data_IF_571601778480
#
_entry.id   IF_571601778480
#
_cell.length_a   1.000
_cell.length_b   1.000
_cell.length_c   1.000
_cell.angle_alpha   90.00
_cell.angle_beta   90.00
_cell.angle_gamma   90.00
#
_symmetry.space_group_name_H-M   'P 1'
#
loop_
_entity.id
_entity.type
_entity.pdbx_description
1 polymer ?
#
# COMPACT_ATOMS: atom_id res chain seq x y z
N UNK A 1 15.33 -16.43 7.74
CA UNK A 1 14.82 -15.61 6.54
C UNK A 1 14.62 -14.35 7.18
N UNK A 2 15.60 -13.90 6.29
CA UNK A 2 15.63 -12.25 6.94
C UNK A 2 14.49 -11.38 6.01
N UNK A 3 13.80 -11.07 6.60
CA UNK A 3 12.51 -10.14 6.24
C UNK A 3 13.29 -8.78 5.34
N UNK A 4 12.52 -7.88 4.43
CA UNK A 4 13.16 -7.20 3.67
C UNK A 4 13.63 -5.90 4.62
N UNK A 5 14.48 -5.39 4.32
CA UNK A 5 14.76 -3.78 5.01
C UNK A 5 13.41 -2.60 4.49
N UNK A 6 12.88 -1.75 5.68
CA UNK A 6 12.63 -0.37 5.45
C UNK A 6 13.89 0.51 6.38
N UNK A 7 14.29 1.08 5.16
CA UNK A 7 14.83 2.04 5.56
C UNK A 7 14.43 3.38 5.82
N UNK A 8 14.71 4.19 6.99
CA UNK A 8 14.32 5.25 7.32
C UNK A 8 13.84 6.75 5.99
N UNK A 9 12.94 7.36 5.72
CA UNK A 9 12.98 8.14 4.91
C UNK A 9 13.52 9.46 5.28
N UNK A 10 14.29 10.02 4.71
CA UNK A 10 15.00 11.40 4.82
C UNK A 10 13.95 11.87 5.66
N UNK A 11 14.96 12.76 6.42
CA UNK A 11 13.44 13.22 8.13
C UNK A 11 12.63 13.70 7.67
N UNK A 12 11.20 13.20 7.48
CA UNK A 12 9.83 14.22 7.27
C UNK A 12 10.53 14.67 9.42
N UNK A 13 10.57 16.09 8.75
CA UNK A 13 10.05 17.32 9.97
C UNK A 13 9.01 16.92 11.04
N UNK A 14 9.39 16.64 12.14
CA UNK A 14 8.70 16.33 13.20
C UNK A 14 7.12 17.13 13.00
N UNK A 15 5.91 16.98 13.15
CA UNK A 15 4.67 16.65 12.98
C UNK A 15 4.56 16.85 14.36
N UNK A 16 4.87 17.77 15.36
CA UNK A 16 4.79 17.56 16.84
C UNK A 16 2.83 18.73 16.50
N UNK A 17 2.10 17.75 16.64
CA UNK A 17 0.45 18.62 16.56
C UNK A 17 -0.57 17.65 15.79
N UNK A 18 -0.58 16.23 15.96
CA UNK A 18 -1.32 15.86 14.89
C UNK A 18 -2.37 15.56 15.04
N UNK A 19 -3.01 15.41 16.34
CA UNK A 19 -4.51 14.92 16.43
C UNK A 19 -5.99 16.38 16.02
N UNK A 20 -5.25 17.62 16.11
CA UNK A 20 -6.27 18.22 16.12
C UNK A 20 -6.24 19.38 14.61
N UNK A 21 -5.86 18.95 13.51
CA UNK A 21 -6.25 19.52 11.99
C UNK A 21 -6.41 18.46 11.19
N UNK A 22 -7.01 19.29 9.89
CA UNK A 22 -7.48 18.37 8.85
C UNK A 22 -5.40 17.92 8.20
N UNK A 23 -5.81 16.60 7.78
CA UNK A 23 -4.57 16.27 6.98
C UNK A 23 -5.00 15.14 5.94
N UNK A 24 -3.56 15.46 4.96
CA UNK A 24 -3.89 14.16 4.54
C UNK A 24 -2.63 13.22 4.25
N UNK A 25 -3.06 11.75 4.89
CA UNK A 25 -2.37 10.96 4.96
C UNK A 25 -2.37 10.00 3.58
N UNK A 26 -1.26 9.90 3.31
CA UNK A 26 -0.60 8.80 1.99
C UNK A 26 -0.05 7.65 2.70
N UNK A 27 -0.61 6.35 2.14
CA UNK A 27 -0.01 4.94 2.28
C UNK A 27 -0.22 4.23 1.04
N UNK A 28 0.95 3.29 0.93
CA UNK A 28 1.34 2.06 0.02
C UNK A 28 1.43 0.89 0.98
N UNK A 29 0.55 0.14 0.68
CA UNK A 29 1.11 -1.52 0.90
C UNK A 29 1.43 -1.73 -0.53
N UNK A 30 2.51 -2.66 -1.10
CA UNK A 30 3.08 -3.14 -1.75
C UNK A 30 3.54 -4.56 -1.78
N UNK A 31 2.57 -5.60 -2.67
CA UNK A 31 3.65 -6.49 -2.80
C UNK A 31 4.61 -6.97 -3.60
N UNK A 32 6.12 -7.45 -3.09
CA UNK A 32 7.00 -7.56 -4.26
C UNK A 32 7.19 -9.40 -4.09
N UNK A 33 6.43 -9.84 -5.36
CA UNK A 33 5.92 -11.61 -5.44
C UNK A 33 7.66 -12.25 -6.08
N UNK A 34 7.70 -12.27 -7.08
CA UNK A 34 8.36 -12.76 -8.00
C UNK A 34 8.98 -11.73 -9.29
N UNK A 35 10.20 -12.65 -10.13
CA UNK A 35 10.61 -12.37 -11.01
C UNK A 35 11.03 -13.78 -11.77
N UNK A 36 10.60 -13.27 -13.36
CA UNK A 36 11.38 -14.44 -14.34
C UNK A 36 11.85 -13.75 -15.18
N UNK A 37 12.77 -14.56 -16.28
CA UNK A 37 13.54 -14.19 -17.12
C UNK A 37 15.24 -13.79 -16.49
N UNK A 38 15.43 -13.61 -15.58
CA UNK A 38 16.93 -13.01 -14.94
C UNK A 38 17.56 -14.19 -15.16
N UNK A 39 18.60 -13.46 -15.28
CA UNK A 39 19.96 -14.25 -15.56
C UNK A 39 20.52 -15.13 -14.74
N UNK A 40 20.50 -16.67 -14.83
CA UNK A 40 20.19 -17.54 -14.11
C UNK A 40 21.96 -17.25 -12.30
N UNK A 41 21.41 -18.36 -11.58
CA UNK A 41 22.65 -18.28 -10.85
C UNK A 41 23.50 -17.01 -10.23
N UNK A 42 22.53 -15.82 -10.28
CA UNK A 42 22.93 -14.41 -9.80
C UNK A 42 21.91 -14.34 -8.97
N UNK A 43 22.48 -13.33 -7.74
CA UNK A 43 21.72 -13.03 -6.67
C UNK A 43 20.90 -11.73 -6.55
N UNK A 44 19.66 -11.48 -6.72
CA UNK A 44 18.92 -9.99 -6.83
C UNK A 44 18.21 -9.69 -6.26
N UNK A 45 17.93 -8.08 -5.82
CA UNK A 45 16.98 -7.40 -5.09
C UNK A 45 15.91 -6.49 -5.53
N UNK A 46 15.00 -5.94 -4.94
CA UNK A 46 14.52 -5.18 -5.64
C UNK A 46 14.78 -3.78 -4.53
N UNK A 47 14.64 -2.66 -5.02
CA UNK A 47 14.38 -0.93 -4.30
C UNK A 47 13.36 -0.24 -4.92
N UNK A 48 13.12 0.43 -3.84
CA UNK A 48 11.75 0.77 -4.09
C UNK A 48 11.70 2.47 -3.91
N UNK A 49 11.61 2.74 -4.93
CA UNK A 49 11.79 4.72 -5.09
C UNK A 49 10.52 5.26 -4.90
N UNK A 50 9.84 6.23 -4.42
CA UNK A 50 8.83 6.81 -4.56
C UNK A 50 9.41 8.69 -4.92
N UNK A 51 9.28 8.79 -5.77
CA UNK A 51 9.59 10.39 -6.62
C UNK A 51 11.04 10.43 -6.33
N UNK A 52 12.03 9.48 -6.67
CA UNK A 52 13.51 9.28 -6.31
C UNK A 52 13.96 8.88 -4.97
N UNK A 53 13.10 9.36 -4.02
CA UNK A 53 13.54 8.87 -2.80
C UNK A 53 13.68 7.01 -2.49
N UNK A 54 14.62 6.71 -1.60
CA UNK A 54 14.29 5.49 -1.59
C UNK A 54 13.79 4.94 -0.09
N UNK A 55 12.61 3.77 -0.06
CA UNK A 55 12.46 3.77 0.85
C UNK A 55 12.41 2.05 1.71
N UNK A 56 12.55 1.61 1.03
CA UNK A 56 12.14 -0.39 1.30
C UNK A 56 13.72 -1.28 0.07
N UNK A 57 14.15 -1.88 0.72
CA UNK A 57 14.50 -2.48 0.01
C UNK A 57 14.30 -4.13 0.35
N UNK A 58 14.14 -5.04 -1.39
CA UNK A 58 13.71 -6.45 -0.46
C UNK A 58 15.05 -7.31 -0.31
N UNK A 59 14.88 -8.32 0.33
CA UNK A 59 16.19 -9.36 0.59
C UNK A 59 17.19 -9.78 -0.62
N UNK A 60 17.94 -10.57 -0.64
CA UNK A 60 18.94 -10.44 -2.08
C UNK A 60 18.62 -12.03 -1.84
N UNK A 61 17.78 -12.55 -3.29
CA UNK A 61 17.61 -14.13 -2.66
C UNK A 61 18.15 -14.48 -4.57
N UNK A 62 19.02 -15.71 -4.85
CA UNK A 62 19.71 -16.81 -5.74
C UNK A 62 18.83 -16.94 -6.83
N UNK A 63 18.67 -16.12 -8.04
CA UNK A 63 18.00 -16.91 -9.22
C UNK A 63 18.17 -18.17 -9.18
N UNK A 64 17.23 -19.28 -9.64
CA UNK A 64 16.84 -20.29 -9.77
C UNK A 64 17.66 -20.82 -11.43
N UNK A 65 18.14 -22.01 -11.65
CA UNK A 65 18.40 -21.94 -13.00
C UNK A 65 17.12 -21.91 -14.69
N UNK A 66 16.35 -21.94 -14.34
CA UNK A 66 15.16 -20.98 -14.84
C UNK A 66 15.04 -20.11 -15.14
N UNK A 67 15.85 -19.04 -14.42
CA UNK A 67 15.34 -17.55 -14.25
C UNK A 67 14.28 -17.38 -13.34
N UNK A 68 13.93 -18.38 -12.43
CA UNK A 68 13.00 -17.83 -11.72
C UNK A 68 13.06 -17.07 -10.05
N UNK A 69 12.84 -16.66 -9.45
CA UNK A 69 13.19 -15.59 -8.28
C UNK A 69 12.13 -15.37 -7.48
N UNK A 70 11.33 -15.64 -6.58
CA UNK A 70 10.76 -15.91 -5.49
C UNK A 70 11.09 -14.79 -4.26
N UNK A 71 11.06 -13.70 -4.30
CA UNK A 71 10.98 -12.80 -2.84
C UNK A 71 9.36 -13.07 -1.91
N UNK A 72 8.55 -12.76 -2.35
CA UNK A 72 7.22 -12.89 -1.61
C UNK A 72 7.57 -12.04 -0.46
N UNK A 73 7.36 -10.73 -0.45
CA UNK A 73 7.79 -9.61 0.60
C UNK A 73 7.09 -8.24 0.42
N UNK A 74 6.10 -8.06 2.14
CA UNK A 74 4.88 -7.22 2.04
C UNK A 74 5.85 -5.91 2.34
N UNK A 75 5.47 -4.94 1.86
CA UNK A 75 5.71 -3.43 2.65
C UNK A 75 4.57 -2.47 2.97
N UNK A 76 4.55 -2.27 3.90
CA UNK A 76 3.67 -1.07 4.49
C UNK A 76 4.48 -0.19 5.02
N UNK A 77 4.27 0.77 4.31
CA UNK A 77 4.67 2.65 4.16
C UNK A 77 3.35 3.09 4.03
N UNK A 78 3.58 3.91 5.66
CA UNK A 78 2.50 5.05 6.03
C UNK A 78 3.46 6.44 6.15
N UNK A 79 2.76 7.18 6.33
CA UNK A 79 2.30 8.79 6.14
C UNK A 79 3.36 9.17 5.54
N UNK A 80 3.43 8.95 4.46
CA UNK A 80 4.33 8.56 2.82
C UNK A 80 3.83 10.76 2.66
N UNK A 81 5.27 11.43 2.16
CA UNK A 81 5.05 12.79 1.21
C UNK A 81 4.05 12.10 -0.04
N UNK A 82 3.36 13.48 -0.15
CA UNK A 82 2.58 13.10 -1.65
C UNK A 82 3.45 12.72 -2.65
N UNK A 83 2.71 11.78 -3.28
CA UNK A 83 3.66 10.35 -4.65
C UNK A 83 3.26 10.88 -5.73
N UNK A 84 4.47 10.69 -6.69
CA UNK A 84 3.23 10.50 -8.10
C UNK A 84 3.85 9.43 -8.44
N UNK A 85 4.87 8.89 -8.46
CA UNK A 85 5.57 7.31 -9.60
C UNK A 85 6.00 6.82 -7.99
N UNK A 86 5.63 5.46 -8.07
CA UNK A 86 6.58 4.07 -7.69
C UNK A 86 7.51 3.69 -8.69
N UNK A 87 8.71 3.76 -8.41
CA UNK A 87 9.99 2.76 -9.41
C UNK A 87 10.53 1.61 -8.31
N UNK A 88 10.51 0.47 -9.22
CA UNK A 88 10.78 -0.94 -8.65
C UNK A 88 12.04 -1.15 -9.73
N UNK A 89 13.53 -0.84 -8.93
CA UNK A 89 14.51 -1.30 -9.69
C UNK A 89 14.95 -2.47 -9.46
N UNK A 90 14.79 -3.37 -10.16
CA UNK A 90 15.99 -4.86 -9.61
C UNK A 90 17.18 -4.67 -9.75
N UNK A 91 17.88 -4.88 -8.73
CA UNK A 91 19.53 -4.82 -8.81
C UNK A 91 20.02 -6.25 -8.79
N UNK A 92 21.46 -6.48 -9.38
CA UNK A 92 22.02 -7.76 -8.90
C UNK A 92 22.85 -7.07 -7.99
N UNK A 93 23.28 -8.01 -6.77
CA UNK A 93 24.07 -8.31 -5.50
C UNK A 93 25.64 -8.08 -6.40
N UNK A 94 26.30 -7.30 -6.39
CA UNK A 94 27.92 -7.77 -6.30
C UNK A 94 28.89 -7.94 -5.14
N UNK A 95 29.62 -8.76 -5.05
CA UNK A 95 30.34 -8.76 -3.24
C UNK A 95 31.66 -7.77 -3.68
N UNK A 96 31.44 -6.82 -2.78
CA UNK A 96 32.90 -6.12 -2.66
C UNK A 96 32.98 -4.54 -3.09
N UNK A 97 31.86 -3.96 -4.08
CA UNK A 97 31.43 -2.58 -4.91
C UNK A 97 31.40 -1.58 -3.65
N UNK A 98 31.60 -0.33 -3.42
CA UNK A 98 31.47 0.63 -2.89
C UNK A 98 30.48 1.40 -4.18
N UNK A 99 30.74 1.33 -5.64
CA UNK A 99 29.78 1.63 -6.45
C UNK A 99 28.24 1.52 -6.58
N UNK A 100 27.52 2.21 -6.73
CA UNK A 100 26.12 2.37 -6.86
C UNK A 100 25.70 1.24 -8.09
N UNK A 101 24.90 -0.14 -7.66
CA UNK A 101 24.81 -1.04 -8.98
C UNK A 101 23.81 -0.58 -9.93
N UNK A 102 24.14 -0.52 -11.24
CA UNK A 102 23.42 -0.23 -11.88
C UNK A 102 22.06 -1.40 -12.17
N UNK A 103 20.63 -1.15 -12.38
CA UNK A 103 19.82 -1.91 -12.23
C UNK A 103 20.03 -2.33 -13.68
N UNK A 104 19.57 -3.60 -13.52
CA UNK A 104 19.38 -4.96 -14.59
C UNK A 104 17.82 -3.77 -15.26
N UNK A 105 17.00 -3.50 -14.32
CA UNK A 105 16.34 -2.70 -15.22
C UNK A 105 14.99 -2.38 -14.50
N UNK A 106 14.28 -1.26 -14.46
CA UNK A 106 13.05 -0.61 -13.27
C UNK A 106 11.80 -0.58 -14.46
N UNK A 107 10.70 -0.67 -13.01
CA UNK A 107 9.15 -0.67 -13.26
C UNK A 107 9.04 0.86 -12.94
N UNK A 108 8.36 1.57 -13.53
CA UNK A 108 7.35 2.66 -12.82
C UNK A 108 5.95 2.73 -13.14
N UNK A 109 5.41 3.14 -11.79
CA UNK A 109 4.06 2.94 -11.93
C UNK A 109 3.49 4.32 -11.18
N UNK A 110 2.53 4.41 -12.34
CA UNK A 110 1.87 5.86 -11.92
C UNK A 110 0.84 5.64 -10.41
N UNK A 111 1.18 6.19 -9.70
CA UNK A 111 0.23 5.91 -7.95
C UNK A 111 -0.93 6.28 -8.38
N UNK A 112 -1.90 7.25 -9.49
CA UNK A 112 -2.65 7.49 -9.38
C UNK A 112 -4.11 6.14 -9.82
N UNK A 113 -2.67 5.52 -10.74
CA UNK A 113 -3.36 3.98 -11.37
C UNK A 113 -3.81 3.29 -10.07
N UNK A 114 -3.03 3.10 -8.94
CA UNK A 114 -3.31 2.63 -7.98
C UNK A 114 -4.19 3.44 -7.02
N UNK A 115 -4.33 4.44 -6.93
CA UNK A 115 -5.33 5.15 -6.31
C UNK A 115 -6.90 4.71 -6.91
N UNK A 116 -7.17 4.67 -7.99
CA UNK A 116 -8.77 4.65 -8.38
C UNK A 116 -8.66 3.61 -8.18
N UNK A 117 -8.19 2.33 -8.18
CA UNK A 117 -8.31 0.89 -8.11
C UNK A 117 -9.24 0.61 -6.61
N UNK A 118 -10.39 -0.12 -6.90
CA UNK A 118 -11.13 -0.74 -5.76
C UNK A 118 -10.17 -1.50 -4.80
N UNK A 119 -9.29 -2.13 -6.02
CA UNK A 119 -8.82 -3.46 -5.55
C UNK A 119 -7.35 -3.27 -5.86
N UNK A 120 -6.49 -4.37 -4.78
CA UNK A 120 -4.98 -4.03 -5.02
C UNK A 120 -4.66 -4.16 -6.59
N UNK A 121 -3.90 -3.38 -7.07
CA UNK A 121 -3.27 -3.87 -8.81
C UNK A 121 -2.60 -4.83 -8.57
N UNK A 122 -2.62 -6.04 -9.20
CA UNK A 122 -1.75 -7.28 -9.31
C UNK A 122 -1.25 -7.12 -11.10
N UNK A 123 -0.34 -7.29 -10.99
CA UNK A 123 -0.21 -7.37 -12.29
C UNK A 123 1.29 -8.15 -12.74
N UNK A 124 1.69 -8.42 -13.60
CA UNK A 124 3.32 -8.18 -14.05
C UNK A 124 3.42 -7.46 -14.99
N UNK A 125 4.78 -6.70 -14.50
CA UNK A 125 5.27 -5.72 -14.90
C UNK A 125 6.76 -5.98 -16.08
N UNK A 126 7.02 -5.37 -16.93
CA UNK A 126 8.23 -6.17 -18.10
C UNK A 126 9.32 -5.11 -17.28
N UNK A 127 10.74 -5.22 -17.40
CA UNK A 127 11.43 -4.26 -16.96
C UNK A 127 11.89 -3.52 -18.01
N UNK A 128 11.86 -1.91 -18.00
CA UNK A 128 12.60 -1.34 -19.12
C UNK A 128 14.28 -1.89 -19.08
N UNK A 129 14.05 -1.82 -20.34
CA UNK A 129 15.77 -1.75 -20.59
C UNK A 129 16.17 -3.19 -21.46
N UNK A 130 15.37 -4.25 -21.36
CA UNK A 130 15.64 -5.09 -22.01
C UNK A 130 14.85 -5.81 -23.25
N UNK A 131 16.03 -6.16 -24.23
CA UNK A 131 15.76 -6.39 -25.49
C UNK A 131 14.03 -7.45 -25.48
N UNK A 132 12.88 -7.10 -26.43
CA UNK A 132 11.59 -7.91 -26.20
C UNK A 132 11.52 -9.25 -26.60
N UNK A 133 12.15 -10.41 -26.68
CA UNK A 133 11.63 -11.56 -26.75
C UNK A 133 11.59 -12.75 -25.65
N UNK A 134 12.42 -12.46 -24.75
CA UNK A 134 12.85 -12.58 -23.19
C UNK A 134 12.77 -11.12 -22.25
N UNK A 135 12.78 -10.20 -22.08
CA UNK A 135 12.80 -9.60 -21.12
C UNK A 135 12.29 -9.77 -19.99
N UNK A 136 13.09 -10.03 -18.70
CA UNK A 136 12.21 -9.87 -17.38
C UNK A 136 11.23 -9.10 -16.92
N UNK A 137 10.83 -9.88 -16.09
CA UNK A 137 9.62 -9.09 -16.17
C UNK A 137 9.44 -9.77 -14.24
N UNK A 138 8.75 -8.55 -13.80
CA UNK A 138 8.50 -8.73 -11.58
C UNK A 138 7.16 -9.04 -12.15
N UNK A 139 6.37 -9.43 -11.19
CA UNK A 139 5.05 -9.42 -10.43
C UNK A 139 4.84 -8.79 -9.20
N UNK A 140 3.97 -7.75 -9.24
CA UNK A 140 3.88 -7.00 -8.41
C UNK A 140 2.46 -6.67 -8.10
N UNK A 141 2.13 -6.82 -6.57
CA UNK A 141 0.59 -5.94 -6.18
C UNK A 141 0.78 -4.91 -4.86
N UNK A 142 0.06 -3.93 -5.59
CA UNK A 142 -0.28 -2.99 -4.18
C UNK A 142 -1.07 -2.28 -4.50
N UNK A 143 -1.57 -1.16 -3.33
CA UNK A 143 -2.55 -0.59 -2.81
C UNK A 143 -1.83 0.98 -2.54
N UNK A 144 -2.28 2.31 -3.50
CA UNK A 144 -1.89 3.71 -2.88
C UNK A 144 -3.28 4.12 -2.34
N UNK A 145 -2.86 4.77 -1.47
CA UNK A 145 -4.36 5.62 -0.58
C UNK A 145 -3.91 7.16 -0.38
N UNK A 146 -4.78 8.00 -0.81
CA UNK A 146 -4.71 9.03 -0.04
C UNK A 146 -5.94 8.82 0.74
N UNK A 147 -5.81 9.51 1.92
CA UNK A 147 -6.80 9.50 2.79
C UNK A 147 -6.85 11.27 3.56
N UNK A 148 -8.15 11.59 3.50
CA UNK A 148 -8.36 12.86 4.40
C UNK A 148 -9.12 12.66 5.67
N UNK A 149 -8.23 12.84 6.86
CA UNK A 149 -8.08 12.37 8.12
C UNK A 149 -8.78 13.79 8.42
N UNK A 150 -9.62 13.96 9.01
CA UNK A 150 -11.00 15.21 10.03
C UNK A 150 -9.98 15.86 11.00
N UNK A 151 -10.06 16.67 11.77
CA UNK A 151 -10.22 17.02 13.42
C UNK A 151 -10.68 15.90 13.85
N UNK A 152 -10.04 15.93 14.97
CA UNK A 152 -10.54 15.28 15.98
C UNK A 152 -12.07 15.76 16.59
N UNK A 153 -12.51 16.62 16.46
CA UNK A 153 -13.70 17.26 16.91
C UNK A 153 -14.46 17.02 15.52
N UNK A 154 -14.48 17.26 14.78
CA UNK A 154 -15.29 16.49 13.51
C UNK A 154 -15.83 15.35 13.46
N UNK A 155 -15.18 14.32 14.05
CA UNK A 155 -15.47 12.71 14.53
C UNK A 155 -16.39 12.52 15.42
N UNK A 156 -16.63 13.62 16.21
CA UNK A 156 -16.98 13.45 17.45
C UNK A 156 -18.78 14.35 16.91
N UNK A 157 -18.94 15.33 16.32
CA UNK A 157 -19.88 15.67 15.22
C UNK A 157 -20.28 14.57 14.55
N UNK A 158 -19.41 14.20 14.13
CA UNK A 158 -19.66 13.08 13.13
C UNK A 158 -20.82 12.03 13.58
N UNK A 159 -19.76 11.12 14.59
CA UNK A 159 -20.31 10.17 15.62
C UNK A 159 -21.94 10.55 16.44
N UNK A 160 -22.06 11.56 16.92
CA UNK A 160 -23.13 12.17 17.22
C UNK A 160 -24.15 11.98 16.21
N UNK A 161 -23.94 12.47 14.95
CA UNK A 161 -24.95 12.43 13.71
C UNK A 161 -25.41 11.38 13.42
N UNK A 162 -23.98 9.95 12.90
CA UNK A 162 -24.27 8.55 12.96
C UNK A 162 -25.39 8.77 14.32
N UNK A 163 -25.24 8.52 15.58
CA UNK A 163 -26.07 8.52 16.50
C UNK A 163 -27.33 8.58 16.64
N UNK A 164 -27.13 9.99 15.78
CA UNK A 164 -29.29 10.26 15.62
C UNK A 164 -30.11 9.83 14.58
N UNK A 165 -28.64 9.92 13.12
CA UNK A 165 -29.36 9.48 11.98
C UNK A 165 -29.51 8.10 11.60
N UNK A 166 -28.66 7.28 12.15
CA UNK A 166 -28.09 5.58 12.05
C UNK A 166 -29.43 4.83 10.57
N UNK A 167 -30.36 5.00 11.42
CA UNK A 167 -32.26 4.99 10.42
C UNK A 167 -32.06 5.46 9.19
N UNK A 168 -32.10 6.73 9.02
CA UNK A 168 -31.78 6.94 7.68
C UNK A 168 -30.63 7.06 6.61
N UNK A 169 -29.29 6.93 7.27
CA UNK A 169 -28.43 6.64 6.81
C UNK A 169 -28.21 5.26 6.40
N UNK A 170 -29.06 4.24 7.52
CA UNK A 170 -29.13 2.96 6.49
C UNK A 170 -30.18 2.87 5.52
N UNK A 171 -30.74 3.36 5.44
CA UNK A 171 -32.03 3.71 4.42
C UNK A 171 -31.31 4.15 3.41
N UNK A 172 -30.74 5.05 3.15
CA UNK A 172 -29.96 5.40 1.90
C UNK A 172 -28.73 4.86 0.99
N UNK A 173 -27.81 4.08 2.35
CA UNK A 173 -26.90 3.50 1.97
C UNK A 173 -27.30 1.95 1.47
N UNK A 174 -28.10 1.44 2.07
CA UNK A 174 -28.31 0.00 1.53
C UNK A 174 -28.30 -0.60 0.22
N UNK A 175 -29.15 0.56 -0.82
CA UNK A 175 -29.39 0.47 -1.69
C UNK A 175 -28.08 0.35 -2.55
N UNK A 176 -27.20 1.58 -2.06
CA UNK A 176 -25.96 1.73 -2.71
C UNK A 176 -25.13 0.67 -2.87
N UNK A 177 -24.52 0.12 -1.55
CA UNK A 177 -23.51 -0.70 -0.98
C UNK A 177 -23.97 -2.28 -1.43
N UNK A 178 -22.78 -2.59 -2.25
CA UNK A 178 -22.93 -4.38 -2.58
C UNK A 178 -23.29 -5.44 -1.14
N UNK A 179 -24.02 -6.10 -1.18
CA UNK A 179 -24.35 -7.08 -0.43
C UNK A 179 -23.05 -7.52 0.85
N UNK A 180 -21.84 -7.81 0.15
CA UNK A 180 -20.54 -8.04 0.80
C UNK A 180 -20.18 -7.22 1.99
N UNK A 181 -20.44 -5.59 1.62
CA UNK A 181 -20.15 -4.55 2.64
C UNK A 181 -21.29 -4.17 3.32
N UNK A 182 -22.35 -4.99 3.65
CA UNK A 182 -23.58 -4.69 4.25
C UNK A 182 -23.45 -5.08 5.93
N UNK A 183 -22.72 -5.94 5.94
CA UNK A 183 -21.66 -6.66 6.86
C UNK A 183 -21.05 -5.81 7.80
N UNK A 184 -20.11 -5.46 7.03
CA UNK A 184 -19.11 -4.68 7.43
C UNK A 184 -19.77 -3.22 7.74
N UNK A 185 -20.04 -2.74 7.32
CA UNK A 185 -20.74 -1.31 7.34
C UNK A 185 -21.85 -1.69 8.57
N UNK A 186 -22.76 -2.63 8.55
CA UNK A 186 -23.44 -2.62 9.88
C UNK A 186 -22.46 -2.65 11.13
N UNK A 187 -21.56 -3.81 11.23
CA UNK A 187 -20.57 -3.91 12.29
C UNK A 187 -20.11 -2.39 13.11
N UNK A 188 -19.12 -1.46 11.97
CA UNK A 188 -18.86 -0.19 12.22
C UNK A 188 -19.98 0.14 12.49
N UNK A 189 -21.29 0.45 12.30
CA UNK A 189 -22.31 1.40 13.01
C UNK A 189 -22.08 0.73 14.42
N UNK A 190 -22.09 -0.45 14.26
CA UNK A 190 -22.98 -1.40 16.10
C UNK A 190 -21.59 -0.44 16.79
N UNK A 191 -20.67 -0.80 16.04
CA UNK A 191 -19.39 -0.12 17.01
C UNK A 191 -19.74 1.25 17.63
N UNK A 192 -19.92 2.25 16.77
CA UNK A 192 -20.08 3.57 16.63
C UNK A 192 -21.25 3.97 17.93
N UNK A 193 -22.53 2.98 17.50
CA UNK A 193 -23.62 3.37 18.65
C UNK A 193 -22.89 2.42 20.28
N UNK A 194 -22.25 1.65 20.39
CA UNK A 194 -21.90 1.22 21.41
C UNK A 194 -20.83 2.31 22.36
N UNK A 195 -19.85 2.74 21.81
CA UNK A 195 -18.78 3.82 22.06
C UNK A 195 -19.70 4.92 22.34
N UNK A 196 -20.99 5.49 21.69
CA UNK A 196 -21.31 6.75 22.28
C UNK A 196 -22.43 5.84 23.21
N UNK A 197 -22.51 5.21 24.19
CA UNK A 197 -23.26 4.71 25.46
C UNK A 197 -25.14 4.71 24.90
N UNK A 198 -25.56 4.44 23.03
CA UNK A 198 -26.63 3.97 23.16
C UNK A 198 -27.05 3.06 22.74
N UNK A 199 -26.21 1.86 22.64
CA UNK A 199 -26.19 0.40 21.77
C UNK A 199 -27.24 -0.17 23.12
N UNK A 200 -27.80 -0.28 24.16
CA UNK A 200 -28.58 -0.61 24.86
C UNK A 200 -29.76 -0.87 24.35
N UNK A 201 -30.35 -0.02 23.49
CA UNK A 201 -31.31 0.06 22.65
C UNK A 201 -31.70 -0.65 21.08
N UNK A 202 -30.53 -0.77 20.23
CA UNK A 202 -30.63 -1.39 19.09
C UNK A 202 -30.53 -3.06 18.90
N UNK A 203 -30.20 -3.37 20.36
CA UNK A 203 -30.72 -4.94 20.33
C UNK A 203 -32.51 -5.24 20.88
N UNK A 204 -32.95 -4.82 20.72
CA UNK A 204 -34.54 -4.89 21.00
C UNK A 204 -35.39 -4.92 20.31
N UNK A 205 -35.07 -4.11 18.49
CA UNK A 205 -35.88 -4.50 17.45
C UNK A 205 -35.07 -5.17 16.40
N UNK A 206 -34.64 -6.78 16.39
CA UNK A 206 -34.72 -8.25 16.05
C UNK A 206 -35.74 -8.21 15.74
#
# INVERSE_FOLDING_TARGET
MSAGERLCPPRLTSWGGGDNCERVENTLSLWVYEARDLPPKKRYFCQLHLDGALYARTTAKSAGADGALFWGELFELATLPAARELHISVLREEEGRRRETSPLGTVTIPLGEMATSRQPLEKWYPLCGAAPSRAPSLRLRGRYQEIQVLPIVSYKEFAEYITFHYRELCAGLEPAIAVRHKEELASALVHVLQSTGKAKRALLCS
#
